data_IF_844905737169
#
_entry.id   IF_844905737169
#
_cell.length_a   1.000
_cell.length_b   1.000
_cell.length_c   1.000
_cell.angle_alpha   90.00
_cell.angle_beta   90.00
_cell.angle_gamma   90.00
#
_symmetry.space_group_name_H-M   'P 1'
#
loop_
_entity.id
_entity.type
_entity.pdbx_description
1 polymer ?
#
# COMPACT_ATOMS: atom_id res chain seq x y z
N UNK A 1 -0.21 18.30 -12.60
CA UNK A 1 -0.27 16.99 -12.06
C UNK A 1 -0.03 15.89 -12.97
N UNK A 2 1.27 15.04 -12.64
CA UNK A 2 2.09 14.21 -13.70
C UNK A 2 1.23 12.91 -14.86
N UNK A 3 1.39 12.37 -15.49
CA UNK A 3 0.50 11.80 -16.00
C UNK A 3 0.59 10.14 -15.39
N UNK A 4 1.92 9.91 -15.26
CA UNK A 4 2.68 8.66 -13.70
C UNK A 4 2.18 8.63 -12.66
N UNK A 5 1.39 9.98 -12.45
CA UNK A 5 0.76 9.93 -10.99
C UNK A 5 -1.31 10.06 -11.18
N UNK A 6 -1.32 10.00 -12.42
CA UNK A 6 -2.94 9.83 -12.68
C UNK A 6 -2.78 8.47 -12.66
N UNK A 7 -1.94 7.81 -13.80
CA UNK A 7 -2.13 5.81 -13.90
C UNK A 7 -1.87 5.38 -12.88
N UNK A 8 -0.71 6.27 -11.54
CA UNK A 8 -0.93 5.43 -10.18
C UNK A 8 -2.12 5.69 -9.58
N UNK A 9 -3.11 6.88 -9.80
CA UNK A 9 -3.89 7.03 -8.77
C UNK A 9 -5.13 6.00 -9.49
N UNK A 10 -5.21 5.63 -10.74
CA UNK A 10 -6.06 5.30 -11.68
C UNK A 10 -6.00 3.10 -10.98
N UNK A 11 -5.14 2.75 -10.70
CA UNK A 11 -4.02 1.62 -9.93
C UNK A 11 -4.74 1.74 -8.64
N UNK A 12 -4.67 2.40 -7.82
CA UNK A 12 -5.04 2.43 -6.75
C UNK A 12 -6.99 2.57 -6.89
N UNK A 13 -7.67 3.26 -7.81
CA UNK A 13 -8.62 3.28 -7.74
C UNK A 13 -9.21 1.74 -8.18
N UNK A 14 -8.29 0.61 -9.14
CA UNK A 14 -8.70 -0.29 -9.96
C UNK A 14 -8.62 -1.66 -8.38
N UNK A 15 -7.35 -1.45 -7.54
CA UNK A 15 -7.52 -2.02 -6.24
C UNK A 15 -8.77 -1.99 -4.90
N UNK A 16 -9.40 -0.55 -5.27
CA UNK A 16 -10.26 -0.60 -4.50
C UNK A 16 -11.42 -1.17 -4.84
N UNK A 17 -11.39 -1.20 -6.46
CA UNK A 17 -12.97 -2.11 -6.86
C UNK A 17 -13.12 -3.35 -6.79
N UNK A 18 -11.24 -4.19 -6.77
CA UNK A 18 -11.36 -5.29 -7.00
C UNK A 18 -11.40 -5.78 -5.58
N UNK A 19 -10.86 -4.78 -4.64
CA UNK A 19 -11.31 -5.70 -2.98
C UNK A 19 -12.80 -5.43 -3.14
N UNK A 20 -13.58 -4.64 -3.54
CA UNK A 20 -14.79 -4.53 -3.05
C UNK A 20 -16.04 -5.73 -4.48
N UNK A 21 -14.76 -6.50 -5.23
CA UNK A 21 -14.94 -7.54 -5.53
C UNK A 21 -16.32 -7.27 -6.96
N UNK A 22 -16.06 -5.21 -7.50
CA UNK A 22 -16.49 -5.04 -8.59
C UNK A 22 -15.86 -5.30 -9.87
N UNK A 23 -14.70 -5.77 -10.08
CA UNK A 23 -13.67 -6.19 -10.80
C UNK A 23 -13.49 -7.51 -11.41
N UNK A 24 -13.23 -7.95 -12.59
CA UNK A 24 -12.73 -9.82 -12.87
C UNK A 24 -11.53 -9.84 -12.60
N UNK A 25 -10.39 -8.60 -11.61
CA UNK A 25 -9.11 -8.63 -12.10
C UNK A 25 -9.35 -9.02 -10.32
N UNK A 26 -8.50 -9.85 -10.00
CA UNK A 26 -7.83 -10.37 -8.76
C UNK A 26 -7.77 -9.56 -7.51
N UNK A 27 -7.79 -9.27 -6.49
CA UNK A 27 -7.15 -7.72 -5.31
C UNK A 27 -5.64 -8.00 -5.47
N UNK A 28 -5.37 -9.40 -5.21
CA UNK A 28 -3.49 -9.41 -5.68
C UNK A 28 -3.33 -8.78 -6.45
N UNK A 29 -3.28 -9.08 -7.72
CA UNK A 29 -3.47 -8.85 -8.98
C UNK A 29 -3.23 -7.61 -9.13
N UNK A 30 -4.22 -6.55 -8.73
CA UNK A 30 -4.32 -5.41 -8.53
C UNK A 30 -3.45 -4.56 -7.72
N UNK A 31 -2.48 -4.93 -6.40
CA UNK A 31 -1.78 -5.03 -5.74
C UNK A 31 -0.11 -5.25 -6.07
N UNK A 32 -0.28 -5.90 -6.96
CA UNK A 32 1.05 -6.46 -8.03
C UNK A 32 1.31 -5.19 -9.26
N UNK A 33 0.37 -4.67 -9.60
CA UNK A 33 0.24 -4.00 -11.01
C UNK A 33 0.70 -2.61 -10.05
N UNK A 34 0.10 -2.06 -9.05
CA UNK A 34 0.47 -0.93 -8.08
C UNK A 34 2.45 -1.42 -7.99
N UNK A 35 2.34 -1.98 -7.13
CA UNK A 35 4.25 -2.47 -7.18
C UNK A 35 4.82 -2.56 -8.14
N UNK A 36 4.65 -3.26 -9.40
CA UNK A 36 5.54 -2.93 -10.21
C UNK A 36 5.30 -1.79 -11.15
N UNK A 37 4.75 -0.44 -11.24
CA UNK A 37 4.77 -0.10 -12.16
C UNK A 37 5.68 1.09 -10.88
N UNK A 38 5.19 1.01 -9.67
CA UNK A 38 6.17 1.92 -8.61
C UNK A 38 7.36 2.14 -9.03
N UNK A 39 8.17 0.03 -9.36
CA UNK A 39 9.25 -0.15 -9.61
C UNK A 39 9.88 0.00 -10.62
N UNK A 40 8.81 0.32 -11.73
CA UNK A 40 9.36 0.99 -13.24
C UNK A 40 9.52 2.28 -13.15
N UNK A 41 9.20 3.24 -11.61
CA UNK A 41 8.95 4.56 -12.14
C UNK A 41 9.72 5.18 -10.80
N UNK A 42 11.24 4.82 -10.64
CA UNK A 42 11.71 5.24 -9.46
C UNK A 42 12.08 6.84 -9.39
N UNK A 43 11.91 7.62 -10.31
CA UNK A 43 12.20 8.76 -10.84
C UNK A 43 11.12 9.73 -9.63
N UNK A 44 9.99 9.05 -9.83
CA UNK A 44 8.74 9.57 -8.87
C UNK A 44 8.29 9.41 -7.54
N UNK A 45 9.71 8.37 -7.03
CA UNK A 45 9.15 8.00 -5.82
C UNK A 45 9.46 9.13 -4.69
N UNK A 46 9.23 10.38 -4.47
CA UNK A 46 8.69 11.33 -3.74
C UNK A 46 7.42 11.62 -3.90
N UNK A 47 6.63 11.74 -5.01
CA UNK A 47 5.57 11.82 -5.51
C UNK A 47 4.54 10.56 -4.91
N UNK A 48 5.17 9.20 -5.13
CA UNK A 48 4.64 7.86 -4.68
C UNK A 48 4.02 7.98 -2.82
N UNK A 49 5.45 8.34 -2.48
CA UNK A 49 5.51 8.71 -1.26
C UNK A 49 4.41 9.66 -0.50
N UNK A 50 3.85 10.69 -1.00
CA UNK A 50 2.86 11.72 -0.94
C UNK A 50 1.28 11.29 -1.40
N UNK A 51 1.22 10.50 -2.42
CA UNK A 51 0.22 8.89 -2.19
C UNK A 51 -0.22 8.10 -1.50
N UNK A 52 1.09 7.51 -1.18
CA UNK A 52 0.52 6.54 -0.31
C UNK A 52 0.34 7.27 1.99
N UNK A 53 1.06 7.99 1.66
CA UNK A 53 0.95 8.95 3.07
C UNK A 53 -1.07 9.70 2.68
N UNK A 54 -1.39 10.20 1.50
CA UNK A 54 -2.48 10.25 1.41
C UNK A 54 -3.61 9.25 1.67
N UNK A 55 -3.00 8.18 1.10
CA UNK A 55 -4.29 6.89 1.08
C UNK A 55 -4.14 6.37 2.82
N UNK A 56 -3.27 6.64 3.51
CA UNK A 56 -2.92 5.97 4.79
C UNK A 56 -3.65 7.48 5.64
N UNK A 57 -4.17 8.27 5.54
CA UNK A 57 -5.39 8.74 5.87
C UNK A 57 -6.59 9.21 5.58
N UNK A 58 -6.53 8.59 4.44
CA UNK A 58 -7.98 8.17 3.60
C UNK A 58 -8.80 7.12 4.53
N UNK A 59 -10.28 7.69 4.88
CA UNK A 59 -11.04 6.34 5.31
C UNK A 59 -11.03 5.41 4.57
N UNK A 60 -11.59 5.67 3.39
CA UNK A 60 -11.63 4.85 2.16
C UNK A 60 -10.79 4.44 1.14
N UNK A 61 -9.73 4.31 1.51
CA UNK A 61 -8.51 3.75 0.64
C UNK A 61 -7.65 2.66 1.18
N UNK A 62 -7.22 1.74 0.04
CA UNK A 62 -7.04 0.28 0.75
C UNK A 62 -5.66 0.59 1.45
N UNK A 63 -5.50 0.46 3.15
CA UNK A 63 -4.16 0.32 3.34
C UNK A 63 -3.11 -1.00 2.91
N UNK A 64 -4.22 -1.91 2.82
CA UNK A 64 -3.24 -2.89 2.50
C UNK A 64 -2.42 -2.82 0.89
N UNK A 65 -2.79 -2.11 -0.09
CA UNK A 65 -1.88 -1.64 -0.73
C UNK A 65 -0.31 -0.95 -0.40
N UNK A 66 -0.93 -0.16 0.31
CA UNK A 66 0.52 0.45 0.89
C UNK A 66 1.51 -0.78 1.78
N UNK A 67 0.83 -1.45 2.69
CA UNK A 67 1.39 -2.75 3.49
C UNK A 67 2.27 -3.70 2.16
N UNK A 68 1.68 -3.82 0.87
CA UNK A 68 2.16 -4.99 0.37
C UNK A 68 3.17 -4.55 -0.49
N UNK A 69 2.95 -2.69 -0.51
CA UNK A 69 4.36 -2.12 -1.55
C UNK A 69 5.28 -2.26 -0.32
N UNK A 70 5.33 -1.83 0.73
CA UNK A 70 6.32 -1.73 1.60
C UNK A 70 6.86 -2.66 1.84
N UNK A 71 6.36 -4.18 2.18
CA UNK A 71 6.72 -5.10 2.13
C UNK A 71 8.36 -5.42 1.37
N UNK A 72 8.05 -5.68 -0.31
CA UNK A 72 9.22 -4.97 -1.27
C UNK A 72 9.73 -3.67 -1.01
N UNK A 73 9.30 -2.68 -0.96
CA UNK A 73 9.74 -1.70 -1.16
C UNK A 73 10.81 -0.94 0.02
N UNK A 74 10.27 -1.13 1.01
CA UNK A 74 11.14 -0.61 2.38
C UNK A 74 11.32 0.34 2.53
N UNK A 75 10.39 1.74 2.26
CA UNK A 75 10.73 3.00 1.88
C UNK A 75 10.19 3.30 3.99
N UNK A 76 11.40 3.95 4.28
CA UNK A 76 11.39 4.70 5.46
C UNK A 76 10.74 5.49 5.85
N UNK A 77 10.09 6.67 4.70
CA UNK A 77 9.43 7.53 5.10
C UNK A 77 8.21 7.33 5.41
N UNK A 78 7.91 5.88 4.73
CA UNK A 78 6.71 5.93 4.77
C UNK A 78 6.16 4.92 5.86
N UNK A 79 7.35 3.84 6.86
CA UNK A 79 7.23 4.06 8.04
C UNK A 79 7.00 5.14 9.21
N UNK A 80 7.87 5.83 9.55
CA UNK A 80 8.32 7.18 10.18
C UNK A 80 6.90 8.00 10.15
N UNK A 81 6.39 7.98 9.19
CA UNK A 81 4.89 8.44 9.06
C UNK A 81 3.75 7.79 9.56
N UNK A 82 4.01 6.42 9.29
CA UNK A 82 2.93 5.38 9.96
C UNK A 82 3.28 5.90 11.77
N UNK A 83 4.04 5.69 12.44
CA UNK A 83 4.31 6.04 13.63
C UNK A 83 4.29 7.17 14.24
N UNK A 84 4.25 8.13 13.66
CA UNK A 84 4.11 9.20 13.79
C UNK A 84 2.11 9.59 13.94
N UNK A 85 1.72 9.05 13.10
CA UNK A 85 0.09 9.05 13.27
C UNK A 85 -0.67 7.71 14.11
N UNK A 86 -0.20 6.76 14.37
CA UNK A 86 -0.26 6.42 15.32
C UNK A 86 -1.01 7.08 16.61
N UNK A 87 -2.05 6.73 16.87
CA UNK A 87 -2.72 6.72 18.15
C UNK A 87 -3.69 5.89 19.08
N UNK A 88 -2.38 5.04 19.75
CA UNK A 88 -3.12 3.41 20.16
C UNK A 88 -4.31 4.03 21.13
N UNK A 89 -5.03 4.78 21.54
CA UNK A 89 -5.71 4.84 22.68
C UNK A 89 -7.01 5.08 21.69
N UNK A 90 -7.62 5.40 20.81
CA UNK A 90 -8.81 5.82 20.95
C UNK A 90 -9.34 5.38 19.45
N UNK A 91 -8.23 5.00 17.86
CA UNK A 91 -8.43 5.09 16.76
C UNK A 91 -8.30 3.56 16.12
N UNK A 92 -9.92 3.43 15.53
CA UNK A 92 -9.23 1.97 14.56
C UNK A 92 -8.32 1.80 13.34
N UNK A 93 -8.41 3.11 13.12
CA UNK A 93 -7.25 3.32 11.62
C UNK A 93 -5.63 3.30 12.62
N UNK A 94 -5.61 2.99 13.92
CA UNK A 94 -4.26 2.84 14.38
C UNK A 94 -4.22 1.15 14.25
N UNK A 95 -5.41 0.72 14.34
CA UNK A 95 -5.30 -1.17 13.74
C UNK A 95 -4.61 -1.28 12.26
N UNK A 96 -5.30 -0.84 11.10
CA UNK A 96 -5.08 -0.42 10.11
C UNK A 96 -3.58 -0.17 10.23
N UNK A 97 -3.19 1.22 10.15
CA UNK A 97 -1.99 1.49 10.21
C UNK A 97 -0.62 0.43 11.01
N UNK A 98 -1.00 0.05 12.04
CA UNK A 98 -0.19 -1.01 12.82
C UNK A 98 -0.19 -2.35 11.73
N UNK A 99 -0.52 -2.82 10.74
CA UNK A 99 -0.83 -3.53 9.81
C UNK A 99 0.33 -3.23 8.85
N UNK A 100 0.32 -1.86 8.50
CA UNK A 100 1.03 -1.30 7.27
C UNK A 100 2.74 -1.51 8.10
N UNK A 101 2.82 -1.54 9.19
CA UNK A 101 3.98 -1.54 10.01
C UNK A 101 4.58 -3.01 10.33
N UNK A 102 3.99 -3.90 10.33
CA UNK A 102 4.06 -5.14 9.96
C UNK A 102 4.79 -5.75 8.86
N UNK A 103 4.56 -5.23 7.59
CA UNK A 103 4.92 -5.40 6.67
C UNK A 103 6.64 -5.18 6.63
N UNK A 104 7.10 -4.01 7.57
CA UNK A 104 8.76 -4.17 7.98
C UNK A 104 9.51 -5.00 8.66
N UNK A 105 8.69 -5.24 9.10
CA UNK A 105 9.27 -6.27 9.82
C UNK A 105 9.79 -7.37 9.06
N UNK A 106 10.75 -8.46 9.69
CA UNK A 106 11.59 -9.84 9.10
C UNK A 106 10.13 -10.87 8.75
N UNK A 107 9.31 -10.83 10.04
CA UNK A 107 7.88 -11.96 9.48
C UNK A 107 6.58 -11.12 9.08
N UNK A 108 6.38 -11.06 8.48
CA UNK A 108 5.25 -10.46 8.14
C UNK A 108 3.74 -11.32 7.82
N UNK A 109 3.18 -11.61 8.74
CA UNK A 109 2.31 -12.75 8.95
C UNK A 109 1.29 -13.11 7.97
N UNK A 110 0.87 -11.78 7.15
CA UNK A 110 -0.13 -11.71 6.41
C UNK A 110 0.62 -12.04 4.54
N UNK A 111 1.85 -12.28 5.07
CA UNK A 111 3.01 -11.92 3.77
C UNK A 111 2.55 -13.88 3.02
N UNK A 112 1.59 -14.95 3.95
CA UNK A 112 1.21 -16.68 2.84
C UNK A 112 -0.03 -16.17 2.71
N UNK A 113 -0.88 -15.02 2.62
CA UNK A 113 -2.25 -14.67 1.78
C UNK A 113 -1.74 -14.09 0.54
N UNK A 114 -0.78 -13.98 0.16
CA UNK A 114 -0.29 -13.53 -0.88
C UNK A 114 0.65 -14.25 -1.78
N UNK A 115 -0.21 -15.29 -3.29
CA UNK A 115 0.90 -15.81 -3.68
C UNK A 115 2.58 -15.31 -3.90
N UNK A 116 2.59 -14.06 -4.35
CA UNK A 116 3.78 -13.41 -4.38
C UNK A 116 5.01 -13.81 -3.60
N UNK A 117 4.70 -13.30 -2.33
CA UNK A 117 5.24 -13.78 -1.20
C UNK A 117 5.37 -14.96 -1.04
N UNK A 118 4.42 -16.15 -0.90
CA UNK A 118 4.80 -17.86 -0.55
C UNK A 118 5.51 -18.05 -1.54
N UNK A 119 6.29 -17.38 -2.78
CA UNK A 119 7.14 -18.44 -3.15
C UNK A 119 8.82 -17.53 -3.52
N UNK A 120 9.15 -16.87 -2.16
CA UNK A 120 9.88 -15.89 -2.38
C UNK A 120 11.28 -15.97 -1.20
#
# INVERSE_FOLDING_TARGET
MSEIIKQFDILCDAAMAAFNEELEISYEESLLNILKFVKKHPEYRADFIGRFKMILVSNDSPFEAVAFCMRELQWSEIKEFVVSRMNPSQDPRSEALRSVLTAYDDFWPDADIYAYYANT
#
